data_IF_275826579198
#
_entry.id   IF_275826579198
#
_cell.length_a   1.000
_cell.length_b   1.000
_cell.length_c   1.000
_cell.angle_alpha   90.00
_cell.angle_beta   90.00
_cell.angle_gamma   90.00
#
_symmetry.space_group_name_H-M   'P 1'
#
loop_
_entity.id
_entity.type
_entity.pdbx_description
1 polymer ?
#
# COMPACT_ATOMS: atom_id res chain seq x y z
N UNK A 1 18.30 -48.07 -32.70
CA UNK A 1 19.85 -47.09 -32.40
C UNK A 1 20.47 -47.30 -30.86
N UNK A 2 21.34 -47.76 -30.45
CA UNK A 2 21.61 -48.15 -29.26
C UNK A 2 22.64 -46.81 -28.73
N UNK A 3 21.89 -45.98 -28.00
CA UNK A 3 22.51 -45.15 -27.12
C UNK A 3 23.46 -45.45 -26.40
N UNK A 4 24.77 -44.73 -26.50
CA UNK A 4 25.73 -45.10 -25.87
C UNK A 4 25.62 -44.32 -24.17
N UNK A 5 26.17 -45.44 -22.98
CA UNK A 5 25.95 -45.24 -21.52
C UNK A 5 26.31 -43.38 -21.24
N UNK A 6 27.56 -42.93 -21.90
CA UNK A 6 27.71 -41.79 -21.76
C UNK A 6 26.67 -40.77 -22.09
N UNK A 7 25.76 -40.95 -23.00
CA UNK A 7 24.76 -39.90 -23.95
C UNK A 7 23.43 -40.05 -22.85
N UNK A 8 23.57 -41.57 -22.14
CA UNK A 8 22.30 -41.62 -21.07
C UNK A 8 22.40 -40.78 -19.80
N UNK A 9 23.31 -40.62 -19.42
CA UNK A 9 23.87 -40.11 -17.97
C UNK A 9 23.60 -38.89 -18.56
N UNK A 10 24.37 -37.87 -19.22
CA UNK A 10 24.41 -36.30 -19.99
C UNK A 10 22.67 -36.35 -20.30
N UNK A 11 21.74 -37.52 -20.64
CA UNK A 11 20.35 -37.18 -20.88
C UNK A 11 19.35 -37.43 -19.47
N UNK A 12 20.15 -38.24 -18.86
CA UNK A 12 19.23 -38.33 -17.34
C UNK A 12 20.05 -36.98 -16.78
N UNK A 13 20.92 -36.38 -16.71
CA UNK A 13 21.01 -35.32 -15.72
C UNK A 13 20.43 -34.23 -16.49
N UNK A 14 20.47 -33.69 -17.47
CA UNK A 14 19.64 -32.56 -18.26
C UNK A 14 17.63 -32.80 -17.70
N UNK A 15 17.51 -34.44 -17.58
CA UNK A 15 16.40 -34.44 -17.09
C UNK A 15 16.12 -33.60 -15.71
N UNK A 16 16.82 -34.43 -14.88
CA UNK A 16 16.40 -33.91 -13.64
C UNK A 16 16.72 -32.39 -13.50
N UNK A 17 17.21 -31.53 -13.98
CA UNK A 17 17.90 -30.26 -13.86
C UNK A 17 16.54 -29.51 -14.25
N UNK A 18 15.44 -30.25 -15.45
CA UNK A 18 14.70 -29.17 -15.78
C UNK A 18 13.46 -29.94 -14.71
N UNK A 19 13.49 -30.98 -14.15
CA UNK A 19 11.60 -31.46 -13.17
C UNK A 19 12.45 -30.71 -11.77
N UNK A 20 14.13 -30.48 -11.31
CA UNK A 20 14.07 -29.85 -10.42
C UNK A 20 13.57 -28.57 -10.35
N UNK A 21 13.55 -27.31 -11.52
CA UNK A 21 13.93 -26.05 -11.91
C UNK A 21 12.02 -26.20 -11.97
N UNK A 22 11.01 -27.05 -12.11
CA UNK A 22 9.75 -26.88 -12.43
C UNK A 22 9.15 -27.60 -10.93
N UNK A 23 9.94 -27.84 -10.29
CA UNK A 23 9.05 -28.22 -8.93
C UNK A 23 9.59 -26.60 -8.31
N UNK A 24 10.94 -26.32 -8.39
CA UNK A 24 11.25 -24.86 -7.54
C UNK A 24 9.68 -23.64 -7.97
N UNK A 25 10.33 -23.78 -9.33
CA UNK A 25 9.10 -22.74 -10.06
C UNK A 25 7.62 -22.87 -9.49
N UNK A 26 7.14 -24.44 -9.57
CA UNK A 26 6.01 -24.12 -8.89
C UNK A 26 5.63 -23.28 -7.28
N UNK A 27 6.42 -24.03 -6.33
CA UNK A 27 6.49 -24.12 -5.12
C UNK A 27 6.43 -22.92 -4.96
N UNK A 28 7.46 -21.95 -5.48
CA UNK A 28 7.97 -20.52 -5.93
C UNK A 28 6.61 -19.84 -5.89
N UNK A 29 5.88 -19.92 -7.20
CA UNK A 29 4.37 -19.65 -7.07
C UNK A 29 3.34 -19.72 -6.35
N UNK A 30 3.02 -20.73 -5.59
CA UNK A 30 2.48 -21.14 -4.62
C UNK A 30 2.57 -20.09 -3.41
N UNK A 31 3.72 -20.10 -2.87
CA UNK A 31 4.33 -19.75 -2.03
C UNK A 31 4.08 -17.84 -2.30
N UNK A 32 4.02 -16.93 -3.39
CA UNK A 32 4.07 -16.00 -3.89
C UNK A 32 3.11 -16.11 -3.48
N UNK A 33 1.63 -16.50 -4.02
CA UNK A 33 0.16 -16.71 -4.00
C UNK A 33 -0.02 -16.33 -2.40
N UNK A 34 0.44 -16.83 -1.67
CA UNK A 34 -0.11 -17.11 0.18
C UNK A 34 -0.14 -15.16 0.27
N UNK A 35 1.23 -15.39 0.52
CA UNK A 35 1.55 -13.76 0.98
C UNK A 35 1.50 -13.02 0.66
N UNK A 36 0.71 -12.53 -1.04
CA UNK A 36 -0.25 -11.65 -1.57
C UNK A 36 -1.64 -11.37 -0.85
N UNK A 37 -2.03 -12.92 -0.55
CA UNK A 37 -3.27 -12.61 0.28
C UNK A 37 -3.68 -12.20 1.99
N UNK A 38 -2.26 -12.66 2.32
CA UNK A 38 -2.02 -12.09 3.30
C UNK A 38 -1.86 -10.79 3.77
N UNK A 39 -0.76 -10.17 3.01
CA UNK A 39 -0.46 -8.68 3.16
C UNK A 39 -1.86 -7.75 2.88
N UNK A 40 -2.72 -8.48 1.62
CA UNK A 40 -3.96 -7.91 1.46
C UNK A 40 -4.68 -7.83 2.33
N UNK A 41 -5.14 -8.62 3.57
CA UNK A 41 -5.69 -8.70 4.60
C UNK A 41 -5.01 -8.03 5.92
N UNK A 42 -4.14 -7.73 5.73
CA UNK A 42 -3.43 -7.01 6.76
C UNK A 42 -3.54 -5.34 6.48
N UNK A 43 -3.55 -4.91 5.32
CA UNK A 43 -3.78 -3.97 4.98
C UNK A 43 -5.71 -3.51 5.26
N UNK A 44 -6.24 -4.44 5.00
CA UNK A 44 -7.72 -4.18 5.22
C UNK A 44 -7.70 -3.74 6.50
N UNK A 45 -7.24 -5.09 7.83
CA UNK A 45 -6.83 -4.48 9.01
C UNK A 45 -6.59 -3.49 9.18
N UNK A 46 -5.95 -2.88 8.73
CA UNK A 46 -5.10 -1.55 9.07
C UNK A 46 -5.90 -0.86 8.74
N UNK A 47 -6.63 -0.26 7.55
CA UNK A 47 -7.27 0.86 7.23
C UNK A 47 -8.89 0.65 7.88
N UNK A 48 -9.01 -0.46 8.34
CA UNK A 48 -10.62 -0.88 9.07
C UNK A 48 -10.24 0.02 10.31
N UNK A 49 -9.10 0.61 11.31
CA UNK A 49 -8.79 1.30 11.89
C UNK A 49 -9.41 3.07 11.35
N UNK A 50 -9.60 3.26 10.41
CA UNK A 50 -9.66 4.94 9.59
C UNK A 50 -11.01 4.77 9.05
N UNK A 51 -11.79 6.39 9.32
CA UNK A 51 -12.48 6.62 8.96
C UNK A 51 -12.60 6.20 6.94
N UNK A 52 -13.54 5.24 6.75
CA UNK A 52 -13.83 5.56 5.22
C UNK A 52 -14.18 6.68 4.64
N UNK A 53 -14.13 7.24 3.72
CA UNK A 53 -15.11 8.97 3.18
C UNK A 53 -14.39 8.93 1.76
N UNK A 54 -15.59 9.53 1.05
CA UNK A 54 -15.43 10.02 -0.16
C UNK A 54 -13.99 11.19 -0.44
N UNK A 55 -13.71 11.49 -1.60
CA UNK A 55 -12.71 12.73 -1.86
C UNK A 55 -13.84 14.12 -1.50
N UNK A 56 -15.20 14.09 -1.80
CA UNK A 56 -15.61 15.52 -1.43
C UNK A 56 -16.20 15.44 0.38
N UNK A 57 -16.75 14.29 0.92
CA UNK A 57 -16.65 14.53 2.04
C UNK A 57 -15.49 14.78 3.00
N UNK A 58 -14.22 15.15 2.53
CA UNK A 58 -12.64 15.67 2.72
C UNK A 58 -12.81 16.59 2.24
N UNK A 59 -13.55 16.86 1.36
CA UNK A 59 -13.42 18.57 0.76
C UNK A 59 -14.59 19.20 1.95
N UNK A 60 -15.65 18.63 2.14
CA UNK A 60 -16.73 19.46 3.23
C UNK A 60 -15.86 19.50 4.53
N UNK A 61 -15.21 18.50 4.77
CA UNK A 61 -14.10 18.63 6.10
C UNK A 61 -13.04 19.56 5.93
N UNK A 62 -12.36 20.01 4.84
CA UNK A 62 -11.60 20.98 4.45
C UNK A 62 -12.34 22.29 4.77
N UNK A 63 -13.39 22.81 3.87
CA UNK A 63 -13.58 23.68 4.24
C UNK A 63 -14.86 24.33 5.44
N UNK A 64 -15.14 23.12 6.77
CA UNK A 64 -15.20 23.14 8.12
C UNK A 64 -13.83 23.82 8.84
N UNK A 65 -12.76 23.76 8.15
CA UNK A 65 -11.36 24.45 8.79
C UNK A 65 -11.11 23.02 9.94
N UNK A 66 -11.74 22.11 9.32
CA UNK A 66 -11.28 20.32 10.22
C UNK A 66 -9.21 20.44 9.97
N UNK A 67 -8.65 19.81 10.89
CA UNK A 67 -7.60 19.31 10.97
C UNK A 67 -7.39 17.91 11.20
N UNK A 68 -6.73 16.89 10.21
CA UNK A 68 -6.68 15.68 9.81
C UNK A 68 -6.02 15.43 8.91
N UNK A 69 -5.88 13.83 9.30
CA UNK A 69 -5.20 13.40 7.81
C UNK A 69 -5.52 12.60 6.90
N UNK A 70 -5.52 12.72 5.80
CA UNK A 70 -6.22 11.76 4.82
C UNK A 70 -5.06 10.76 4.04
N UNK A 71 -5.45 9.28 3.94
CA UNK A 71 -4.64 8.18 3.68
C UNK A 71 -5.47 8.13 1.95
N UNK A 72 -5.10 8.40 1.00
CA UNK A 72 -5.44 7.76 -0.35
C UNK A 72 -4.32 6.37 -1.03
N UNK A 73 -5.36 5.69 -0.71
CA UNK A 73 -4.48 4.13 -1.19
C UNK A 73 -5.35 2.99 -1.72
N UNK A 74 -5.06 2.14 -1.83
CA UNK A 74 -5.02 0.70 -2.37
C UNK A 74 -4.99 -0.38 -1.46
N UNK A 75 -5.54 -1.70 -1.90
CA UNK A 75 -5.31 -2.78 -1.28
C UNK A 75 -4.27 -3.81 -2.91
N UNK A 76 -4.69 -2.70 -3.94
CA UNK A 76 -4.17 -3.52 -5.35
C UNK A 76 -2.74 -2.31 -5.36
N UNK A 77 -2.33 -1.74 -4.38
CA UNK A 77 -1.03 -1.23 -4.31
C UNK A 77 0.22 -1.76 -3.78
N UNK A 78 0.86 -2.10 -4.20
CA UNK A 78 2.42 -3.02 -3.26
C UNK A 78 2.95 -2.01 -1.94
N UNK A 79 3.63 -0.55 -3.09
CA UNK A 79 3.60 0.15 -2.35
C UNK A 79 2.61 1.06 -0.99
N UNK A 80 1.53 0.93 -0.89
CA UNK A 80 0.51 1.53 -0.12
C UNK A 80 0.30 0.13 1.20
N UNK A 81 0.39 -1.14 0.71
CA UNK A 81 0.75 -2.18 1.81
C UNK A 81 1.81 -1.92 2.65
N UNK A 82 3.21 -0.92 2.45
CA UNK A 82 3.74 -0.97 3.32
C UNK A 82 3.50 -0.19 3.90
N UNK A 83 3.21 1.18 3.51
CA UNK A 83 2.99 2.55 4.03
C UNK A 83 2.17 2.62 5.12
N UNK A 84 0.89 1.44 4.50
CA UNK A 84 -0.26 1.94 6.09
C UNK A 84 0.02 1.69 7.04
N UNK A 85 0.64 0.48 7.47
CA UNK A 85 1.18 0.06 8.98
C UNK A 85 1.55 1.05 9.71
N UNK A 86 2.40 2.10 8.70
CA UNK A 86 3.15 3.24 9.42
C UNK A 86 2.27 4.58 9.68
N UNK A 87 1.46 4.33 8.95
CA UNK A 87 0.36 5.68 9.15
C UNK A 87 -0.57 5.09 10.63
N UNK A 88 -1.04 3.51 10.91
CA UNK A 88 -1.78 3.47 11.87
C UNK A 88 -0.43 3.46 12.79
N UNK A 89 0.52 2.88 12.95
CA UNK A 89 1.17 3.48 14.07
C UNK A 89 1.50 4.76 14.63
N UNK A 90 1.63 5.88 13.60
CA UNK A 90 2.27 6.99 14.28
C UNK A 90 0.88 7.71 14.58
N UNK A 91 -0.05 7.34 14.15
CA UNK A 91 -1.72 7.74 14.11
C UNK A 91 -2.02 7.60 15.79
N UNK A 92 -1.98 6.23 16.03
CA UNK A 92 -1.66 5.66 17.45
C UNK A 92 -0.85 6.42 18.39
N UNK A 93 0.24 6.62 18.00
CA UNK A 93 1.36 7.03 18.93
C UNK A 93 1.14 9.36 19.29
N UNK A 94 0.37 9.77 18.50
CA UNK A 94 0.01 10.83 18.44
C UNK A 94 -1.70 11.02 19.36
N UNK A 95 -2.27 9.64 18.97
CA UNK A 95 -3.85 9.92 19.40
C UNK A 95 -4.70 10.23 18.75
N UNK A 96 -4.53 10.29 17.09
CA UNK A 96 -4.99 11.05 15.91
C UNK A 96 -6.13 9.90 15.35
N UNK A 97 -6.07 8.64 16.08
CA UNK A 97 -6.76 7.72 15.03
C UNK A 97 -8.58 8.17 14.71
N UNK A 98 -8.84 8.94 15.35
CA UNK A 98 -10.15 9.24 14.63
C UNK A 98 -10.34 10.69 13.90
N UNK A 99 -9.43 11.00 13.84
CA UNK A 99 -8.66 12.09 12.38
C UNK A 99 -7.92 11.82 11.74
N UNK A 100 -7.46 9.98 11.58
CA UNK A 100 -7.57 9.43 9.98
C UNK A 100 -8.60 9.43 8.69
N UNK A 101 -8.65 9.96 8.10
CA UNK A 101 -9.71 9.14 7.21
C UNK A 101 -8.99 8.80 5.99
N UNK A 102 -9.76 7.43 5.49
CA UNK A 102 -8.98 6.86 4.47
C UNK A 102 -9.45 6.81 2.83
N UNK A 103 -8.89 7.09 1.70
CA UNK A 103 -10.36 7.34 0.01
C UNK A 103 -9.27 5.87 -0.06
N UNK A 104 -9.92 5.32 -0.75
CA UNK A 104 -10.31 3.84 -1.05
C UNK A 104 -9.50 4.56 -3.10
N UNK A 105 -8.69 4.62 -3.50
CA UNK A 105 -8.68 5.01 -4.84
C UNK A 105 -8.89 4.14 -5.77
N UNK A 106 -9.09 3.26 -5.91
CA UNK A 106 -9.76 1.50 -6.91
C UNK A 106 -11.34 2.24 -7.07
N UNK A 107 -11.81 3.35 -6.36
CA UNK A 107 -13.09 4.09 -7.11
C UNK A 107 -12.85 5.24 -7.58
N UNK A 108 -13.57 4.44 -9.02
CA UNK A 108 -13.10 5.64 -10.02
C UNK A 108 -13.70 7.29 -9.77
N UNK A 109 -14.58 7.52 -9.15
CA UNK A 109 -14.97 8.75 -8.30
C UNK A 109 -14.06 9.18 -7.60
N UNK A 110 -13.81 8.44 -6.68
CA UNK A 110 -13.20 9.10 -5.50
C UNK A 110 -11.77 9.06 -6.12
N UNK A 111 -11.29 8.54 -7.13
CA UNK A 111 -10.05 9.03 -7.73
C UNK A 111 -10.18 10.21 -8.39
N UNK A 112 -11.02 10.03 -9.48
CA UNK A 112 -11.26 11.66 -10.28
C UNK A 112 -11.03 12.57 -9.62
N UNK A 113 -12.28 12.72 -8.05
CA UNK A 113 -12.27 13.87 -7.71
C UNK A 113 -11.37 14.18 -6.72
N UNK A 114 -10.27 13.41 -6.70
CA UNK A 114 -9.40 13.42 -5.83
C UNK A 114 -7.95 13.90 -6.82
N UNK A 115 -7.97 13.40 -7.71
CA UNK A 115 -7.46 14.08 -8.85
C UNK A 115 -7.79 15.64 -9.16
N UNK A 116 -8.80 15.73 -9.27
CA UNK A 116 -9.54 17.01 -9.86
C UNK A 116 -9.15 18.18 -8.53
N UNK A 117 -8.85 18.17 -7.09
CA UNK A 117 -9.32 18.76 -6.36
C UNK A 117 -8.14 19.09 -5.31
N UNK A 118 -7.33 18.00 -5.29
CA UNK A 118 -6.05 17.56 -4.40
C UNK A 118 -4.86 17.30 -5.14
N UNK A 119 -4.90 17.05 -6.78
CA UNK A 119 -4.11 16.54 -7.48
C UNK A 119 -3.36 15.19 -7.76
N UNK A 120 -4.02 14.17 -6.74
CA UNK A 120 -3.02 13.07 -6.22
C UNK A 120 -2.85 12.27 -7.84
N UNK A 121 -1.58 12.30 -7.93
CA UNK A 121 -1.43 11.58 -9.17
C UNK A 121 -0.53 10.22 -8.89
N UNK A 122 -0.49 9.64 -7.83
CA UNK A 122 0.17 8.43 -7.60
C UNK A 122 -0.23 8.21 -5.69
N UNK A 123 -0.34 6.98 -5.69
CA UNK A 123 -0.61 6.07 -4.36
C UNK A 123 0.77 5.49 -4.15
N UNK A 124 1.13 5.78 -2.67
CA UNK A 124 0.21 5.94 -1.78
C UNK A 124 0.39 7.86 -1.32
N UNK A 125 -0.92 8.10 -1.19
CA UNK A 125 -0.42 9.86 -1.10
C UNK A 125 -1.08 9.65 0.48
N UNK A 126 -0.48 11.04 1.34
CA UNK A 126 -1.30 11.23 2.80
C UNK A 126 -0.70 12.55 2.65
N UNK A 127 -2.36 13.19 2.85
CA UNK A 127 -1.91 14.64 3.06
C UNK A 127 -2.50 15.26 4.55
N UNK A 128 -1.92 15.68 5.08
CA UNK A 128 -2.21 16.66 6.31
C UNK A 128 -3.00 17.93 6.07
N UNK A 129 -4.22 18.28 6.84
CA UNK A 129 -5.06 19.27 6.94
C UNK A 129 -4.59 19.83 8.29
N UNK A 130 -4.53 21.16 8.60
CA UNK A 130 -4.97 21.80 9.49
C UNK A 130 -5.56 23.10 9.32
N UNK A 131 -7.01 23.28 9.97
CA UNK A 131 -7.62 24.62 10.04
C UNK A 131 -7.78 24.83 8.06
N UNK A 132 -7.70 23.74 7.53
CA UNK A 132 -8.71 24.03 6.15
C UNK A 132 -7.99 23.95 5.20
N UNK A 133 -6.50 24.20 5.66
CA UNK A 133 -4.85 24.28 5.23
C UNK A 133 -4.16 22.91 4.65
N UNK A 134 -3.98 22.78 3.57
CA UNK A 134 -3.32 21.63 3.33
C UNK A 134 -1.47 22.10 3.67
N UNK A 135 -0.86 21.42 4.79
CA UNK A 135 -0.02 21.92 5.64
C UNK A 135 1.63 20.52 5.10
N UNK A 136 0.93 19.59 4.75
CA UNK A 136 1.91 18.65 4.70
C UNK A 136 1.24 17.42 3.81
N UNK A 137 2.26 17.05 2.39
CA UNK A 137 1.53 16.30 1.57
C UNK A 137 2.74 15.44 1.58
N UNK A 138 2.81 14.26 1.44
CA UNK A 138 3.94 12.87 0.76
C UNK A 138 3.26 11.66 0.23
N UNK A 139 3.79 11.69 -1.14
CA UNK A 139 3.46 11.06 -2.56
C UNK A 139 4.33 9.84 -2.80
N UNK A 140 4.17 8.71 -2.24
CA UNK A 140 5.03 7.32 -2.84
C UNK A 140 5.67 6.89 -1.94
N UNK A 141 5.91 6.01 -2.22
CA UNK A 141 6.96 4.93 -1.12
C UNK A 141 8.51 5.62 -0.92
N UNK A 142 9.45 5.83 0.73
CA UNK A 142 10.25 6.20 0.60
C UNK A 142 10.86 5.55 1.95
N UNK A 143 12.16 5.44 2.13
CA UNK A 143 12.90 4.66 2.99
C UNK A 143 12.77 5.45 4.13
N UNK A 144 12.27 6.84 4.05
CA UNK A 144 11.60 7.43 5.23
C UNK A 144 10.44 7.84 5.30
N UNK A 145 9.33 7.22 5.12
CA UNK A 145 8.12 7.22 4.75
C UNK A 145 7.56 7.32 6.26
N UNK A 146 8.21 6.54 7.54
CA UNK A 146 7.90 6.68 8.89
C UNK A 146 8.22 8.27 9.41
N UNK A 147 9.35 8.50 9.43
CA UNK A 147 10.12 10.16 9.76
C UNK A 147 9.29 11.22 9.02
N UNK A 148 8.39 11.34 7.42
CA UNK A 148 7.81 11.73 7.17
C UNK A 148 6.55 12.46 7.95
N UNK A 149 6.16 10.75 8.05
CA UNK A 149 4.61 11.40 8.69
C UNK A 149 4.54 11.11 10.29
N UNK A 150 5.77 10.86 10.74
CA UNK A 150 5.44 11.76 12.18
C UNK A 150 5.81 13.09 12.37
N UNK A 151 6.62 13.75 11.46
CA UNK A 151 6.81 14.79 11.21
C UNK A 151 5.55 15.58 10.87
N UNK A 152 4.62 15.32 9.76
CA UNK A 152 3.31 15.43 9.39
C UNK A 152 2.38 15.40 10.95
N UNK A 153 2.03 14.59 11.41
CA UNK A 153 1.47 14.33 12.49
C UNK A 153 1.52 15.32 13.54
N UNK A 154 2.77 15.53 13.80
CA UNK A 154 3.41 16.81 14.98
C UNK A 154 3.06 17.88 14.66
N UNK A 155 2.74 18.34 13.16
CA UNK A 155 2.03 19.50 12.96
C UNK A 155 -0.01 19.55 13.31
N UNK A 156 -0.33 18.29 13.66
CA UNK A 156 -1.97 18.46 13.96
C UNK A 156 -2.35 18.45 15.08
N UNK A 157 -1.13 17.90 16.01
CA UNK A 157 -0.75 18.70 17.40
C UNK A 157 -1.33 19.90 18.14
#
# INVERSE_FOLDING_TARGET
MMMSNRLKTVMYGLLMLTFGSFFIFVYLNSAHSENSNLEKEQYANVVSNFDFVSSQEVKNRQKKKGSFVVFFGSKDCGPCLEAAPSVLKNAKFYSLIDKIYYVNINDSTFFKDANEYYGITGTPTIMVFKKGKVVSRITGSSEKIDDIVKGAFALIK
#
